data_IF_321477919421
#
_entry.id   IF_321477919421
#
_cell.length_a   1.000
_cell.length_b   1.000
_cell.length_c   1.000
_cell.angle_alpha   90.00
_cell.angle_beta   90.00
_cell.angle_gamma   90.00
#
_symmetry.space_group_name_H-M   'P 1'
#
loop_
_entity.id
_entity.type
_entity.pdbx_description
1 polymer ?
#
# COMPACT_ATOMS: atom_id res chain seq x y z
N UNK A 1 -19.00 8.88 16.80
CA UNK A 1 -18.65 8.95 15.25
C UNK A 1 -20.25 9.04 15.02
N UNK A 2 -20.01 9.81 14.01
CA UNK A 2 -21.63 9.77 13.03
C UNK A 2 -21.21 9.88 11.61
N UNK A 3 -22.45 8.72 10.94
CA UNK A 3 -22.47 8.69 9.38
C UNK A 3 -23.54 9.23 8.82
N UNK A 4 -23.21 10.17 8.21
CA UNK A 4 -24.39 10.96 7.32
C UNK A 4 -24.22 10.43 5.60
N UNK A 5 -25.00 11.44 4.91
CA UNK A 5 -25.63 10.74 3.31
C UNK A 5 -24.03 10.96 2.91
N UNK A 6 -22.65 11.64 3.50
CA UNK A 6 -21.64 11.80 2.25
C UNK A 6 -20.27 11.43 2.83
N UNK A 7 -20.48 11.18 5.27
CA UNK A 7 -19.26 11.70 5.25
C UNK A 7 -19.43 10.63 6.86
N UNK A 8 -18.18 9.96 6.57
CA UNK A 8 -17.88 9.55 8.19
C UNK A 8 -17.34 10.35 8.97
N UNK A 9 -18.03 10.88 9.56
CA UNK A 9 -17.39 12.35 10.72
C UNK A 9 -16.70 11.82 12.11
N UNK A 10 -15.69 11.82 12.74
CA UNK A 10 -15.41 11.95 13.79
C UNK A 10 -13.93 12.21 14.53
N UNK A 11 -14.24 11.55 16.06
CA UNK A 11 -13.43 12.89 16.70
C UNK A 11 -12.88 11.41 17.62
N UNK A 12 -11.71 11.50 18.09
CA UNK A 12 -11.09 10.80 18.83
C UNK A 12 -11.49 9.49 19.08
N UNK A 13 -11.84 8.58 17.92
CA UNK A 13 -11.94 7.39 17.45
C UNK A 13 -11.18 6.40 16.79
N UNK A 14 -11.49 5.50 16.34
CA UNK A 14 -10.80 4.17 15.79
C UNK A 14 -9.53 4.88 14.78
N UNK A 15 -10.12 5.44 13.69
CA UNK A 15 -9.58 6.11 12.42
C UNK A 15 -8.53 7.63 12.77
N UNK A 16 -8.89 8.07 14.45
CA UNK A 16 -8.14 9.41 14.52
C UNK A 16 -6.33 8.75 14.73
N UNK A 17 -6.03 9.95 14.58
CA UNK A 17 -4.16 9.45 14.85
C UNK A 17 -3.54 9.26 16.04
N UNK A 18 -4.38 9.71 17.19
CA UNK A 18 -4.16 9.31 18.48
C UNK A 18 -4.96 8.08 18.98
N UNK A 19 -5.24 7.29 18.45
CA UNK A 19 -5.99 6.26 18.67
C UNK A 19 -4.55 5.03 18.39
N UNK A 20 -4.62 4.15 19.29
CA UNK A 20 -3.99 3.07 19.64
C UNK A 20 -3.60 1.95 18.95
N UNK A 21 -2.87 1.88 17.70
CA UNK A 21 -2.98 1.12 16.79
C UNK A 21 -1.18 0.95 16.26
N UNK A 22 -0.61 -0.34 16.80
CA UNK A 22 0.64 -0.86 16.90
C UNK A 22 1.11 -0.28 15.24
N UNK A 23 2.74 -0.13 14.96
CA UNK A 23 3.02 -0.93 13.53
C UNK A 23 4.67 -0.44 13.33
N UNK A 24 4.67 -1.19 12.36
CA UNK A 24 6.33 -1.35 11.92
C UNK A 24 6.50 -0.47 10.98
N UNK A 25 7.36 0.45 10.41
CA UNK A 25 8.04 1.10 9.51
C UNK A 25 10.02 1.18 9.42
N UNK A 26 9.59 1.06 7.99
CA UNK A 26 11.08 1.42 7.73
C UNK A 26 11.35 3.21 8.15
N UNK A 27 12.55 3.60 8.28
CA UNK A 27 12.90 5.02 8.28
C UNK A 27 14.31 4.98 8.52
N UNK A 28 14.88 5.44 6.86
CA UNK A 28 16.04 5.73 6.53
C UNK A 28 16.62 4.06 7.22
N UNK A 29 16.57 3.42 6.67
CA UNK A 29 16.90 1.75 6.11
C UNK A 29 16.96 1.59 8.39
N UNK A 30 16.32 2.13 9.23
CA UNK A 30 16.03 1.61 10.31
C UNK A 30 14.59 0.99 10.70
N UNK A 31 14.46 -0.06 10.78
CA UNK A 31 13.18 -0.61 11.36
C UNK A 31 12.88 0.23 12.58
N UNK A 32 11.37 0.65 12.68
CA UNK A 32 10.76 1.18 14.11
C UNK A 32 9.55 0.71 14.29
N UNK A 33 9.51 1.05 15.91
CA UNK A 33 7.91 0.31 16.07
C UNK A 33 7.68 1.81 16.62
N UNK A 34 5.81 1.75 16.17
CA UNK A 34 5.40 3.21 16.75
C UNK A 34 4.13 3.06 17.00
N UNK A 35 3.39 3.89 18.23
CA UNK A 35 2.08 2.76 18.85
C UNK A 35 1.15 3.79 18.04
N UNK A 36 1.06 4.64 17.43
CA UNK A 36 0.14 5.50 16.74
C UNK A 36 0.83 6.05 15.76
N UNK A 37 0.05 6.63 14.86
CA UNK A 37 0.26 7.60 13.64
C UNK A 37 0.96 9.30 13.98
N UNK A 38 0.44 9.16 15.26
CA UNK A 38 1.15 10.72 16.02
C UNK A 38 2.47 10.76 16.46
N UNK A 39 2.81 9.39 16.65
CA UNK A 39 4.24 9.41 17.22
C UNK A 39 4.99 9.21 16.07
N UNK A 40 4.67 8.25 15.24
CA UNK A 40 5.22 8.39 13.77
C UNK A 40 5.66 9.98 13.28
N UNK A 41 4.56 10.57 13.32
CA UNK A 41 4.38 11.54 12.93
C UNK A 41 5.24 12.87 12.97
N UNK A 42 5.52 12.70 14.82
CA UNK A 42 6.25 13.83 14.91
C UNK A 42 7.77 13.11 14.74
N UNK A 43 8.27 12.10 15.01
CA UNK A 43 9.04 11.17 14.84
C UNK A 43 9.58 11.63 13.27
N UNK A 44 9.00 11.95 12.39
CA UNK A 44 9.60 12.06 11.17
C UNK A 44 9.61 13.91 10.95
N UNK A 45 8.56 14.53 12.04
CA UNK A 45 9.18 15.79 12.24
C UNK A 45 10.15 16.04 12.45
N UNK A 46 10.88 15.72 13.54
CA UNK A 46 12.07 15.41 14.02
C UNK A 46 13.13 15.11 13.15
N UNK A 47 12.90 13.84 12.69
CA UNK A 47 14.17 13.52 11.01
C UNK A 47 14.04 14.96 10.15
N UNK A 48 13.12 15.34 9.54
CA UNK A 48 13.17 16.10 8.70
C UNK A 48 13.80 17.11 9.07
N UNK A 49 13.60 17.60 10.05
CA UNK A 49 14.33 18.92 10.84
C UNK A 49 16.03 18.51 10.98
N UNK A 50 16.87 17.35 11.35
CA UNK A 50 17.53 16.92 11.93
C UNK A 50 17.87 17.05 13.25
N UNK A 51 16.67 16.79 14.37
CA UNK A 51 16.72 16.94 15.37
C UNK A 51 16.70 15.63 16.28
N UNK A 52 18.02 14.84 15.95
CA UNK A 52 17.97 13.78 16.39
C UNK A 52 18.08 13.43 17.90
N UNK A 53 17.88 14.66 18.97
CA UNK A 53 17.40 14.40 20.37
C UNK A 53 16.04 14.18 20.61
N UNK A 54 15.14 15.04 20.17
CA UNK A 54 13.93 14.63 19.95
C UNK A 54 13.24 13.62 19.33
N UNK A 55 13.62 13.37 18.44
CA UNK A 55 13.70 11.93 17.53
C UNK A 55 13.65 10.72 19.22
N UNK A 56 14.76 10.71 18.98
CA UNK A 56 14.95 9.42 20.17
C UNK A 56 14.15 9.77 20.86
N UNK A 57 13.60 11.31 21.80
CA UNK A 57 12.75 11.19 23.06
C UNK A 57 11.50 10.57 22.51
N UNK A 58 11.20 11.10 21.48
CA UNK A 58 9.81 10.49 20.34
C UNK A 58 9.32 9.50 20.75
N UNK A 59 10.62 8.45 20.01
CA UNK A 59 10.39 7.30 19.78
C UNK A 59 10.49 6.75 21.41
N UNK A 60 11.38 6.82 22.14
CA UNK A 60 11.12 6.33 23.85
C UNK A 60 9.24 6.20 24.44
N UNK A 61 8.97 7.20 23.74
CA UNK A 61 7.23 7.79 24.14
C UNK A 61 6.10 7.48 23.68
N UNK A 62 5.04 6.54 23.84
CA UNK A 62 4.19 5.72 23.29
C UNK A 62 3.05 6.75 23.39
N UNK A 63 3.16 7.80 24.35
CA UNK A 63 1.59 8.68 24.64
C UNK A 63 1.77 9.81 23.31
N UNK A 64 0.13 9.71 23.03
CA UNK A 64 0.53 10.73 21.65
C UNK A 64 0.22 12.30 22.61
N UNK A 65 -0.07 12.28 23.54
CA UNK A 65 -0.13 13.78 23.91
C UNK A 65 1.50 14.21 24.46
N UNK A 66 1.87 13.52 24.73
CA UNK A 66 3.55 13.82 25.35
C UNK A 66 4.29 13.69 23.96
N UNK A 67 4.32 12.90 23.10
CA UNK A 67 5.06 13.15 21.57
C UNK A 67 4.67 14.57 20.71
N UNK A 68 3.34 14.56 21.05
CA UNK A 68 2.79 15.94 20.49
C UNK A 68 3.40 16.86 20.95
N UNK A 69 3.54 16.93 22.23
CA UNK A 69 4.43 18.20 23.11
C UNK A 69 5.60 18.14 22.37
N UNK A 70 6.56 16.87 22.65
CA UNK A 70 8.10 17.02 21.93
C UNK A 70 8.03 17.76 20.32
N UNK A 71 7.08 17.50 19.65
CA UNK A 71 7.01 17.70 18.00
C UNK A 71 6.73 18.94 18.42
N UNK A 72 6.35 19.78 18.94
CA UNK A 72 6.38 21.54 19.22
C UNK A 72 7.91 21.76 19.56
N UNK A 73 9.09 20.94 20.28
CA UNK A 73 9.58 21.50 20.48
C UNK A 73 11.15 21.31 19.40
N UNK A 74 10.95 20.73 18.52
CA UNK A 74 11.97 20.45 17.35
C UNK A 74 12.15 21.36 16.95
N UNK A 75 13.82 21.73 16.99
CA UNK A 75 14.70 22.48 16.19
C UNK A 75 14.69 22.92 14.60
N UNK A 76 15.18 24.00 14.11
CA UNK A 76 15.08 24.43 12.90
C UNK A 76 14.18 24.13 11.86
N UNK A 77 12.43 24.27 12.63
CA UNK A 77 11.14 23.77 11.63
C UNK A 77 11.27 24.85 10.74
N UNK A 78 10.71 24.50 9.97
CA UNK A 78 10.18 25.27 8.65
C UNK A 78 9.15 25.32 8.02
N UNK A 79 8.14 25.88 8.64
CA UNK A 79 6.53 25.97 8.21
C UNK A 79 6.47 25.39 6.51
N UNK A 80 7.10 26.31 5.72
CA UNK A 80 7.26 25.87 4.19
C UNK A 80 7.14 24.08 4.27
N UNK A 81 8.41 23.81 4.42
CA UNK A 81 9.15 22.80 4.15
C UNK A 81 8.24 21.63 5.05
N UNK A 82 7.86 21.85 5.70
CA UNK A 82 6.77 20.94 6.73
C UNK A 82 5.61 21.18 5.82
N UNK A 83 4.63 21.89 5.41
CA UNK A 83 3.76 21.88 4.59
C UNK A 83 3.70 20.98 3.35
N UNK A 84 4.74 20.77 2.96
CA UNK A 84 4.99 20.05 1.68
C UNK A 84 5.47 18.71 1.76
N UNK A 85 5.14 18.37 2.83
CA UNK A 85 5.95 16.84 3.64
C UNK A 85 4.93 16.19 4.40
N UNK A 86 4.23 17.12 5.41
CA UNK A 86 3.34 16.37 6.04
C UNK A 86 2.12 15.78 5.57
N UNK A 87 1.69 15.74 4.77
CA UNK A 87 0.64 14.93 3.71
C UNK A 87 0.64 13.64 3.53
N UNK A 88 2.39 13.40 2.82
CA UNK A 88 2.69 11.88 2.53
C UNK A 88 3.34 11.36 3.79
N UNK A 89 3.94 12.36 4.84
CA UNK A 89 4.33 11.25 6.24
C UNK A 89 2.82 10.42 7.06
N UNK A 90 1.63 11.88 7.09
CA UNK A 90 0.71 11.03 7.53
C UNK A 90 0.36 9.76 6.72
N UNK A 91 0.23 9.97 5.21
CA UNK A 91 -0.40 8.86 5.06
C UNK A 91 0.46 7.85 4.89
N UNK A 92 1.27 7.80 4.43
CA UNK A 92 2.76 6.50 5.08
C UNK A 92 2.23 5.39 6.18
N UNK A 93 2.20 6.73 7.29
CA UNK A 93 1.74 6.14 9.16
C UNK A 93 0.47 5.28 8.97
N UNK A 94 -0.96 6.02 8.17
CA UNK A 94 -1.84 5.41 8.22
C UNK A 94 -1.98 4.02 7.17
N UNK A 95 -1.28 4.17 6.01
CA UNK A 95 -1.17 2.65 5.50
C UNK A 95 -0.17 1.97 6.12
N UNK A 96 0.88 2.00 6.90
CA UNK A 96 1.77 1.05 7.39
C UNK A 96 0.09 0.53 8.86
N UNK A 97 -0.06 1.49 10.01
CA UNK A 97 -1.15 1.48 10.70
C UNK A 97 -2.77 0.43 9.98
N UNK A 98 -3.14 0.89 9.27
CA UNK A 98 -4.25 0.08 8.63
C UNK A 98 -3.58 -1.70 7.88
N UNK A 99 -2.89 -1.83 7.02
CA UNK A 99 -2.07 -2.86 6.57
C UNK A 99 -1.51 -3.62 7.44
N UNK A 100 -1.48 -3.33 8.93
CA UNK A 100 -0.77 -4.22 9.90
C UNK A 100 -1.92 -4.59 10.92
N UNK A 101 -3.18 -3.67 11.45
CA UNK A 101 -3.84 -3.84 11.64
C UNK A 101 -4.86 -4.48 11.78
N UNK A 102 -5.33 -5.63 10.95
CA UNK A 102 -6.28 -6.42 10.15
C UNK A 102 -7.95 -5.97 10.56
N UNK A 103 -7.77 -5.61 12.09
CA UNK A 103 -9.53 -5.37 12.60
C UNK A 103 -9.99 -3.66 12.12
N UNK A 104 -8.48 -2.91 12.10
CA UNK A 104 -8.84 -1.87 11.35
C UNK A 104 -8.77 -1.84 10.28
N UNK A 105 -8.40 -2.31 9.74
CA UNK A 105 -8.40 -2.58 8.19
C UNK A 105 -9.95 -2.82 7.75
N UNK A 106 -10.62 -3.92 8.16
CA UNK A 106 -12.11 -4.48 8.05
C UNK A 106 -12.67 -3.39 8.34
N UNK A 107 -12.53 -2.45 9.81
CA UNK A 107 -13.63 -1.29 9.99
C UNK A 107 -12.92 0.02 8.49
N UNK A 108 -12.15 0.23 8.12
CA UNK A 108 -11.97 1.05 6.74
C UNK A 108 -12.70 0.55 5.46
N UNK A 109 -12.41 -0.52 4.98
CA UNK A 109 -13.34 -1.09 4.48
C UNK A 109 -14.41 -1.51 4.58
N UNK A 110 -15.21 -1.52 5.59
CA UNK A 110 -16.07 -2.00 6.17
C UNK A 110 -17.45 -1.30 4.71
N UNK A 111 -18.08 -2.07 4.31
CA UNK A 111 -19.71 -1.90 3.60
C UNK A 111 -20.55 -0.51 4.07
N UNK A 112 -20.56 -0.07 5.06
CA UNK A 112 -21.21 0.60 5.95
C UNK A 112 -20.42 2.73 5.69
N UNK A 113 -19.26 2.26 5.36
CA UNK A 113 -18.46 3.69 4.62
C UNK A 113 -18.06 3.60 3.33
N UNK A 114 -18.26 2.73 2.98
CA UNK A 114 -18.38 2.97 1.16
C UNK A 114 -19.20 4.02 0.76
N UNK A 115 -18.57 4.74 -0.48
CA UNK A 115 -19.02 5.60 -0.67
C UNK A 115 -19.20 7.30 -0.18
N UNK A 116 -18.49 7.06 1.26
CA UNK A 116 -18.53 7.97 2.35
C UNK A 116 -16.99 8.87 2.26
N UNK A 117 -16.99 10.37 2.64
CA UNK A 117 -15.78 10.62 2.79
C UNK A 117 -15.35 10.87 3.94
N UNK A 118 -13.99 10.97 4.43
CA UNK A 118 -13.42 10.76 6.18
C UNK A 118 -13.60 12.32 6.58
N UNK A 119 -14.24 12.60 7.47
CA UNK A 119 -14.01 13.47 7.78
C UNK A 119 -13.59 13.67 9.52
N UNK A 120 -12.29 14.15 10.00
CA UNK A 120 -11.79 14.75 11.29
C UNK A 120 -12.48 15.47 12.18
N UNK A 121 -14.02 15.16 12.87
CA UNK A 121 -14.65 16.47 13.21
C UNK A 121 -13.68 17.01 14.54
N UNK A 122 -12.84 17.35 15.04
CA UNK A 122 -12.19 17.90 15.81
C UNK A 122 -12.83 19.02 15.66
N UNK A 123 -12.96 19.68 16.73
CA UNK A 123 -13.38 21.68 17.02
C UNK A 123 -11.89 22.20 17.27
N UNK A 124 -10.96 21.60 17.11
CA UNK A 124 -9.74 22.56 17.82
C UNK A 124 -8.54 22.68 16.71
N UNK A 125 -8.88 21.59 15.41
CA UNK A 125 -7.51 21.36 14.65
C UNK A 125 -8.23 22.02 12.96
N UNK A 126 -7.52 23.32 12.62
CA UNK A 126 -8.03 23.86 11.81
C UNK A 126 -6.87 22.96 10.70
N UNK A 127 -5.96 22.02 10.61
CA UNK A 127 -5.07 21.51 9.11
C UNK A 127 -5.94 20.11 9.29
N UNK A 128 -5.52 19.28 10.70
CA UNK A 128 -6.24 18.14 10.30
C UNK A 128 -7.91 17.22 10.76
N UNK A 129 -8.54 18.53 11.17
CA UNK A 129 -10.00 18.81 11.15
C UNK A 129 -10.18 20.19 10.61
N UNK A 130 -12.02 19.43 10.69
CA UNK A 130 -12.82 20.97 10.53
C UNK A 130 -13.05 22.12 11.49
N UNK A 131 -12.67 21.81 12.27
CA UNK A 131 -13.38 23.27 13.80
C UNK A 131 -14.78 22.91 14.26
N UNK A 132 -14.94 21.85 13.80
CA UNK A 132 -16.68 21.34 14.53
C UNK A 132 -16.92 20.04 14.77
N UNK A 133 -17.63 19.85 15.88
CA UNK A 133 -18.21 18.71 16.38
C UNK A 133 -18.44 18.00 15.03
N UNK A 134 -18.55 16.84 15.49
CA UNK A 134 -19.80 15.88 14.20
C UNK A 134 -21.19 15.73 14.71
N UNK A 135 -21.53 16.75 15.97
CA UNK A 135 -23.04 16.96 16.04
C UNK A 135 -23.04 18.09 15.85
N UNK A 136 -22.17 18.83 14.77
CA UNK A 136 -22.91 19.96 14.31
C UNK A 136 -23.77 20.11 12.83
N UNK A 137 -24.86 20.89 13.14
CA UNK A 137 -25.79 20.37 12.36
C UNK A 137 -25.77 21.08 10.90
N UNK A 138 -24.29 21.47 10.69
CA UNK A 138 -23.45 21.91 9.25
C UNK A 138 -22.43 20.96 9.10
N UNK A 139 -22.28 19.60 9.71
CA UNK A 139 -21.19 18.99 9.33
C UNK A 139 -20.58 18.57 7.64
N UNK A 140 -22.09 18.08 7.24
CA UNK A 140 -21.97 18.08 5.80
C UNK A 140 -21.72 19.09 4.75
N UNK A 141 -21.85 20.60 5.38
CA UNK A 141 -21.47 21.75 4.31
C UNK A 141 -20.29 21.94 4.46
N UNK A 142 -19.25 20.87 3.73
CA UNK A 142 -17.88 21.67 3.07
C UNK A 142 -17.60 22.86 3.01
N UNK A 143 -18.39 23.92 2.49
CA UNK A 143 -17.85 24.93 2.11
C UNK A 143 -18.33 25.88 3.90
N UNK A 144 -18.82 25.36 4.96
CA UNK A 144 -18.83 26.25 6.03
C UNK A 144 -17.63 25.76 7.19
N UNK A 145 -16.85 24.43 6.92
CA UNK A 145 -15.90 23.89 7.86
C UNK A 145 -14.49 24.96 7.46
N UNK A 146 -14.25 25.44 8.97
CA UNK A 146 -13.05 26.18 9.01
C UNK A 146 -11.64 26.08 9.41
N UNK A 147 -11.58 24.49 8.72
CA UNK A 147 -10.36 23.49 8.27
C UNK A 147 -10.38 22.39 7.43
N UNK A 148 -9.15 21.99 7.26
CA UNK A 148 -8.36 21.09 5.77
C UNK A 148 -9.10 19.97 5.87
N UNK A 149 -9.30 19.13 6.92
CA UNK A 149 -9.68 18.09 7.07
C UNK A 149 -8.28 17.14 6.07
N UNK A 150 -7.16 17.53 6.77
CA UNK A 150 -6.46 16.90 5.79
C UNK A 150 -6.33 14.87 5.99
N UNK A 151 -6.26 14.89 7.34
CA UNK A 151 -6.62 13.60 7.74
C UNK A 151 -7.79 12.46 7.09
N UNK A 152 -8.92 13.36 7.22
CA UNK A 152 -9.58 12.71 6.48
C UNK A 152 -9.53 12.24 4.74
N UNK A 153 -8.92 13.07 4.06
CA UNK A 153 -8.31 13.31 2.75
C UNK A 153 -7.18 12.03 2.87
N UNK A 154 -6.43 11.82 3.70
CA UNK A 154 -5.32 10.60 4.14
C UNK A 154 -6.07 9.49 4.42
N UNK A 155 -7.12 9.21 4.97
CA UNK A 155 -7.69 8.07 5.50
C UNK A 155 -8.58 7.80 3.84
N UNK A 156 -9.13 8.54 2.74
CA UNK A 156 -9.71 8.37 2.02
C UNK A 156 -8.90 7.86 0.90
N UNK A 157 -7.63 8.22 1.29
CA UNK A 157 -6.22 7.97 -0.11
C UNK A 157 -5.49 6.33 0.65
N UNK A 158 -6.12 6.30 1.71
CA UNK A 158 -5.36 4.87 2.56
C UNK A 158 -6.44 4.10 2.03
N UNK A 159 -7.68 3.97 2.29
CA UNK A 159 -8.52 2.93 1.68
C UNK A 159 -8.05 3.14 0.06
N UNK A 160 -8.29 4.19 -0.64
CA UNK A 160 -8.27 3.52 -1.98
C UNK A 160 -6.94 2.59 -2.71
N UNK A 161 -5.58 2.74 -1.61
CA UNK A 161 -4.54 1.76 -1.80
C UNK A 161 -4.54 0.77 -0.87
N UNK A 162 -5.12 0.82 0.09
CA UNK A 162 -5.60 -0.86 0.70
C UNK A 162 -6.29 -1.35 -0.35
N UNK A 163 -7.79 -1.01 -1.17
CA UNK A 163 -8.20 -1.66 -1.94
C UNK A 163 -7.09 -1.92 -3.22
N UNK A 164 -6.84 -1.50 -4.02
CA UNK A 164 -5.47 -1.12 -4.72
C UNK A 164 -4.93 -2.82 -4.43
N UNK A 165 -4.19 -2.50 -3.84
CA UNK A 165 -3.40 -3.65 -2.90
C UNK A 165 -4.29 -4.81 -2.61
N UNK A 166 -5.40 -5.38 -2.27
CA UNK A 166 -6.06 -6.20 -2.26
C UNK A 166 -6.72 -6.66 -3.20
N UNK A 167 -6.85 -5.79 -4.49
CA UNK A 167 -7.45 -6.07 -5.36
C UNK A 167 -6.20 -6.57 -6.35
N UNK A 168 -5.26 -6.18 -6.32
CA UNK A 168 -3.87 -7.05 -6.86
C UNK A 168 -3.57 -8.58 -5.96
N UNK A 169 -3.96 -8.53 -4.92
CA UNK A 169 -3.57 -10.11 -4.61
C UNK A 169 -5.14 -10.99 -4.83
N UNK A 170 -6.02 -10.66 -5.15
CA UNK A 170 -7.09 -11.73 -5.44
C UNK A 170 -7.24 -11.83 -6.96
N UNK A 171 -6.15 -11.22 -7.90
CA UNK A 171 -6.06 -10.96 -9.34
C UNK A 171 -5.41 -12.49 -9.82
N UNK A 172 -4.61 -13.35 -9.42
CA UNK A 172 -3.95 -14.40 -9.77
C UNK A 172 -4.84 -15.68 -9.77
N UNK A 173 -5.65 -16.13 -11.04
CA UNK A 173 -5.84 -17.33 -10.85
C UNK A 173 -5.09 -18.19 -11.55
N UNK A 174 -4.92 -19.65 -11.47
CA UNK A 174 -4.44 -20.67 -12.01
C UNK A 174 -5.50 -21.24 -12.05
N UNK A 175 -6.25 -21.77 -13.72
CA UNK A 175 -7.49 -22.42 -13.81
C UNK A 175 -6.73 -23.33 -14.99
N UNK A 176 -7.79 -24.64 -15.56
CA UNK A 176 -7.53 -25.58 -16.24
C UNK A 176 -8.65 -24.70 -17.72
N UNK A 177 -7.85 -24.52 -19.18
CA UNK A 177 -9.11 -25.22 -19.91
C UNK A 177 -9.21 -26.59 -19.88
N UNK A 178 -10.63 -27.05 -19.37
CA UNK A 178 -11.57 -28.70 -20.15
C UNK A 178 -11.20 -28.68 -21.41
N UNK A 179 -11.10 -28.04 -22.72
CA UNK A 179 -11.35 -28.28 -23.93
C UNK A 179 -9.53 -28.47 -24.12
N UNK A 180 -8.48 -27.84 -23.95
CA UNK A 180 -7.03 -28.83 -24.61
C UNK A 180 -6.69 -29.40 -23.56
N UNK A 181 -7.08 -29.19 -22.08
CA UNK A 181 -6.31 -30.01 -20.76
C UNK A 181 -5.22 -29.48 -20.95
N UNK A 182 -4.88 -28.51 -21.16
CA UNK A 182 -3.66 -27.00 -20.66
C UNK A 182 -3.68 -26.34 -19.24
N UNK A 183 -2.80 -26.65 -18.60
CA UNK A 183 -3.01 -25.48 -17.38
C UNK A 183 -2.36 -24.14 -17.75
N UNK A 184 -2.88 -22.96 -17.50
CA UNK A 184 -2.36 -21.76 -17.84
C UNK A 184 -2.24 -21.05 -16.48
N UNK A 185 -1.35 -19.81 -16.58
CA UNK A 185 -0.85 -19.02 -15.74
C UNK A 185 -1.77 -17.55 -16.75
N UNK A 186 -2.88 -17.61 -15.55
CA UNK A 186 -3.90 -16.64 -15.70
C UNK A 186 -3.71 -15.13 -14.91
N UNK A 187 -3.33 -13.75 -15.46
CA UNK A 187 -3.46 -12.59 -14.68
C UNK A 187 -5.18 -12.44 -15.19
N UNK A 188 -5.77 -12.21 -14.28
CA UNK A 188 -7.51 -12.02 -13.66
C UNK A 188 -7.50 -10.67 -13.51
N UNK A 189 -7.34 -9.38 -14.61
CA UNK A 189 -7.46 -8.14 -13.84
C UNK A 189 -8.53 -8.19 -13.86
N UNK A 190 -9.40 -7.62 -12.38
CA UNK A 190 -10.70 -7.02 -12.19
C UNK A 190 -10.45 -5.47 -11.97
N UNK A 191 -11.22 -4.61 -13.59
CA UNK A 191 -11.80 -3.39 -13.50
C UNK A 191 -12.91 -3.47 -13.22
N UNK A 192 -13.40 -2.80 -12.45
CA UNK A 192 -14.98 -2.48 -11.56
C UNK A 192 -15.30 -4.09 -11.39
N UNK A 193 -16.68 -4.26 -12.03
CA UNK A 193 -17.49 -5.36 -12.52
C UNK A 193 -17.13 -6.47 -13.50
N UNK A 194 -15.87 -5.87 -14.13
CA UNK A 194 -15.48 -6.74 -15.36
C UNK A 194 -14.17 -6.73 -15.43
N UNK A 195 -14.06 -8.56 -15.25
CA UNK A 195 -12.56 -9.31 -15.21
C UNK A 195 -11.62 -9.52 -16.41
N UNK A 196 -10.68 -9.44 -16.40
CA UNK A 196 -10.18 -9.44 -17.67
C UNK A 196 -8.88 -10.50 -17.64
N UNK A 197 -8.89 -11.82 -18.20
CA UNK A 197 -7.81 -12.60 -18.02
C UNK A 197 -7.14 -12.82 -19.87
N UNK A 198 -5.23 -12.69 -19.30
CA UNK A 198 -4.32 -12.92 -20.01
C UNK A 198 -3.62 -14.50 -19.99
N UNK A 199 -3.27 -14.77 -21.39
CA UNK A 199 -2.19 -15.78 -21.08
C UNK A 199 -0.94 -15.45 -21.37
N UNK A 200 -0.20 -15.91 -20.37
CA UNK A 200 1.10 -16.11 -20.89
C UNK A 200 2.38 -17.26 -20.54
N UNK A 201 3.39 -16.99 -20.83
CA UNK A 201 5.08 -17.66 -20.49
C UNK A 201 5.47 -16.18 -20.22
N UNK A 202 6.20 -15.85 -18.78
CA UNK A 202 7.09 -14.64 -18.57
C UNK A 202 8.24 -15.41 -18.71
N UNK A 203 8.75 -14.33 -19.45
CA UNK A 203 10.17 -14.34 -19.99
C UNK A 203 10.90 -13.12 -19.57
N UNK A 204 12.21 -13.20 -18.78
CA UNK A 204 12.95 -11.97 -18.18
C UNK A 204 14.39 -11.90 -19.38
N UNK A 205 14.54 -10.33 -19.65
CA UNK A 205 16.14 -10.16 -20.75
C UNK A 205 16.79 -10.74 -19.22
N UNK A 206 17.51 -11.81 -20.01
CA UNK A 206 19.02 -12.63 -19.41
C UNK A 206 20.33 -11.34 -19.91
N UNK A 207 19.74 -10.71 -20.75
CA UNK A 207 20.94 -9.40 -21.33
C UNK A 207 21.12 -8.71 -20.23
N UNK A 208 20.02 -8.26 -19.19
CA UNK A 208 20.27 -7.68 -17.81
C UNK A 208 20.02 -8.37 -16.66
N UNK A 209 20.85 -8.54 -16.35
CA UNK A 209 21.03 -9.52 -14.91
C UNK A 209 20.42 -9.70 -13.46
N UNK A 210 20.50 -7.65 -13.31
CA UNK A 210 20.20 -6.76 -12.39
C UNK A 210 18.92 -6.50 -12.05
N UNK A 211 18.02 -7.03 -13.59
CA UNK A 211 16.63 -6.89 -13.83
C UNK A 211 15.91 -8.33 -13.77
N UNK A 212 17.07 -9.09 -13.14
CA UNK A 212 16.02 -10.74 -13.01
C UNK A 212 15.46 -10.91 -11.95
N UNK A 213 14.32 -11.84 -11.74
CA UNK A 213 14.07 -11.82 -10.55
C UNK A 213 15.05 -12.78 -9.52
N UNK A 214 15.35 -12.64 -8.02
CA UNK A 214 16.07 -13.72 -7.70
C UNK A 214 15.41 -14.49 -6.65
N UNK A 215 15.61 -15.59 -6.67
CA UNK A 215 15.06 -17.02 -5.37
C UNK A 215 15.85 -17.58 -5.04
N UNK A 216 15.99 -18.02 -3.64
CA UNK A 216 16.35 -18.55 -2.85
C UNK A 216 16.26 -20.14 -2.93
N UNK A 217 16.90 -20.56 -3.40
CA UNK A 217 16.49 -22.29 -3.65
C UNK A 217 17.69 -22.88 -3.29
N UNK A 218 17.53 -23.72 -1.43
CA UNK A 218 18.73 -24.63 -1.08
C UNK A 218 19.96 -23.67 -1.14
N UNK A 219 19.76 -22.64 -0.08
CA UNK A 219 20.75 -21.70 0.36
C UNK A 219 21.67 -21.09 -1.20
N UNK A 220 21.53 -21.18 -1.64
CA UNK A 220 21.75 -20.20 -3.15
C UNK A 220 20.92 -19.30 -3.95
N UNK A 221 21.52 -18.44 -4.60
CA UNK A 221 20.07 -17.13 -5.14
C UNK A 221 20.67 -17.55 -6.77
N UNK A 222 19.08 -17.56 -7.22
CA UNK A 222 19.01 -18.07 -8.54
C UNK A 222 18.19 -16.98 -9.41
N UNK A 223 18.65 -16.36 -10.62
CA UNK A 223 17.75 -15.86 -11.60
C UNK A 223 16.60 -16.38 -12.11
N UNK A 224 15.50 -15.89 -12.28
CA UNK A 224 14.27 -16.23 -12.67
C UNK A 224 14.72 -16.01 -14.53
N UNK A 225 15.25 -16.73 -14.77
CA UNK A 225 14.97 -16.64 -17.10
C UNK A 225 13.43 -16.29 -16.96
N UNK A 226 12.90 -17.52 -17.15
CA UNK A 226 11.41 -17.71 -17.14
C UNK A 226 10.19 -18.28 -16.25
N UNK A 227 9.00 -18.03 -16.36
CA UNK A 227 8.06 -19.08 -15.27
C UNK A 227 6.78 -19.03 -16.65
N UNK A 228 6.81 -20.48 -16.44
CA UNK A 228 5.24 -21.18 -16.45
C UNK A 228 4.49 -22.21 -16.06
N UNK A 229 3.12 -22.13 -15.97
CA UNK A 229 2.69 -23.13 -15.68
C UNK A 229 2.83 -24.90 -16.53
N UNK A 230 2.72 -25.88 -15.85
CA UNK A 230 3.09 -26.92 -16.50
C UNK A 230 1.37 -27.32 -16.28
N UNK A 231 0.81 -28.22 -17.39
CA UNK A 231 0.14 -29.11 -17.52
C UNK A 231 -0.75 -29.98 -16.07
N UNK A 232 -0.22 -29.90 -15.46
CA UNK A 232 -0.39 -30.72 -13.72
C UNK A 232 -0.57 -29.71 -12.82
N UNK A 233 -0.48 -28.70 -13.34
CA UNK A 233 -0.54 -27.42 -12.10
C UNK A 233 0.72 -26.87 -11.38
N UNK A 234 1.95 -27.36 -12.12
CA UNK A 234 3.09 -27.16 -11.27
C UNK A 234 3.89 -25.89 -11.82
N UNK A 235 4.72 -24.72 -10.98
CA UNK A 235 5.16 -23.61 -11.82
C UNK A 235 6.88 -24.25 -12.09
N UNK A 236 6.79 -24.17 -13.29
CA UNK A 236 7.81 -24.28 -14.03
C UNK A 236 8.63 -23.18 -13.98
N UNK A 237 9.44 -23.13 -12.93
CA UNK A 237 10.67 -21.90 -13.30
C UNK A 237 12.04 -22.14 -14.04
N UNK A 238 12.49 -21.55 -14.93
CA UNK A 238 13.77 -21.67 -15.44
C UNK A 238 15.24 -20.88 -14.72
N UNK A 239 15.96 -21.31 -14.05
CA UNK A 239 16.77 -20.75 -13.48
C UNK A 239 17.84 -20.55 -13.79
N UNK A 240 19.22 -19.40 -13.57
CA UNK A 240 20.27 -19.08 -14.13
C UNK A 240 20.56 -18.96 -12.94
N UNK A 241 22.41 -19.13 -13.13
CA UNK A 241 23.06 -18.47 -11.49
C UNK A 241 24.42 -19.34 -12.51
N UNK A 242 25.53 -18.13 -12.76
CA UNK A 242 26.69 -18.61 -13.43
C UNK A 242 26.81 -19.85 -14.56
N UNK A 243 25.81 -19.28 -15.27
CA UNK A 243 25.60 -20.14 -16.92
C UNK A 243 24.87 -21.46 -16.27
N UNK A 244 24.92 -21.95 -14.78
CA UNK A 244 24.23 -22.69 -14.83
C UNK A 244 22.89 -23.03 -15.28
N UNK A 245 21.62 -23.55 -15.63
CA UNK A 245 20.89 -23.67 -15.92
C UNK A 245 19.57 -24.52 -15.02
N UNK A 246 18.65 -24.26 -13.87
CA UNK A 246 18.29 -25.26 -13.67
C UNK A 246 16.61 -24.75 -13.75
N UNK A 247 16.23 -26.03 -14.24
CA UNK A 247 14.38 -26.53 -13.99
C UNK A 247 13.54 -26.68 -12.64
N UNK A 248 13.02 -25.96 -12.09
CA UNK A 248 12.55 -26.25 -11.10
C UNK A 248 10.92 -26.55 -11.21
N UNK A 249 10.33 -27.27 -10.94
CA UNK A 249 8.92 -27.85 -10.69
C UNK A 249 8.11 -27.43 -9.00
N UNK A 250 7.82 -26.28 -9.12
CA UNK A 250 7.14 -25.96 -8.05
C UNK A 250 5.41 -26.01 -7.76
N UNK A 251 5.73 -27.39 -6.64
CA UNK A 251 2.88 -27.73 -6.46
C UNK A 251 2.69 -26.49 -6.52
N UNK A 252 1.27 -26.71 -6.79
CA UNK A 252 0.38 -25.62 -5.72
C UNK A 252 0.47 -25.43 -4.50
N UNK A 253 0.89 -26.45 -3.93
CA UNK A 253 0.79 -26.25 -2.26
C UNK A 253 2.37 -25.61 -1.78
N UNK A 254 2.78 -25.32 -2.64
CA UNK A 254 4.07 -25.02 -2.34
C UNK A 254 3.98 -23.37 -2.90
N UNK A 255 3.02 -22.76 -3.84
CA UNK A 255 2.93 -21.96 -4.65
C UNK A 255 2.25 -20.95 -3.57
N UNK A 256 1.12 -21.30 -2.53
CA UNK A 256 0.78 -20.72 -1.61
C UNK A 256 1.46 -19.99 -0.36
N UNK A 257 2.76 -20.85 -0.50
CA UNK A 257 3.83 -20.43 0.75
C UNK A 257 4.49 -19.04 -0.07
N UNK A 258 4.65 -18.00 1.02
CA UNK A 258 4.94 -17.06 0.76
C UNK A 258 6.25 -16.29 0.00
N UNK A 259 6.73 -17.54 -0.73
CA UNK A 259 8.11 -17.23 -1.68
C UNK A 259 7.54 -17.19 -3.08
N UNK A 260 6.41 -18.06 -3.58
CA UNK A 260 6.10 -17.78 -4.75
C UNK A 260 5.23 -16.65 -5.39
N UNK A 261 4.72 -15.88 -3.86
CA UNK A 261 4.36 -14.75 -4.29
C UNK A 261 5.61 -13.48 -4.54
N UNK A 262 6.64 -12.93 -3.77
CA UNK A 262 7.93 -12.80 -3.64
C UNK A 262 8.29 -12.61 -5.27
N UNK A 263 8.27 -14.02 -5.78
CA UNK A 263 8.96 -14.03 -6.66
C UNK A 263 7.97 -13.23 -8.28
N UNK A 264 6.30 -13.40 -7.74
CA UNK A 264 5.67 -12.57 -8.86
C UNK A 264 5.60 -11.09 -8.40
N UNK A 265 5.75 -10.69 -7.28
CA UNK A 265 5.89 -9.46 -7.07
C UNK A 265 7.35 -9.04 -7.53
N UNK A 266 8.42 -9.71 -7.54
CA UNK A 266 9.57 -9.35 -8.26
C UNK A 266 9.47 -9.51 -9.62
N UNK A 267 8.88 -10.58 -10.78
CA UNK A 267 8.51 -10.50 -11.91
C UNK A 267 8.01 -8.91 -12.34
N UNK A 268 7.33 -8.47 -11.55
CA UNK A 268 6.67 -7.32 -11.96
C UNK A 268 7.19 -5.98 -11.88
N UNK A 269 8.07 -5.85 -10.34
CA UNK A 269 9.43 -4.57 -10.51
C UNK A 269 9.83 -4.44 -11.50
N UNK A 270 10.48 -5.57 -11.95
CA UNK A 270 11.82 -5.67 -13.27
C UNK A 270 11.37 -5.38 -14.42
N UNK A 271 10.01 -5.26 -15.13
CA UNK A 271 9.44 -4.76 -16.32
C UNK A 271 9.88 -3.30 -16.34
N UNK A 272 10.44 -2.96 -16.86
CA UNK A 272 10.55 -1.61 -17.08
C UNK A 272 9.86 -0.74 -17.48
N UNK A 273 8.69 0.05 -16.78
CA UNK A 273 8.23 1.11 -17.24
C UNK A 273 8.96 2.47 -17.72
N UNK A 274 8.48 2.41 -18.87
CA UNK A 274 8.73 3.93 -19.60
C UNK A 274 7.47 4.99 -19.16
N UNK A 275 8.14 5.56 -18.24
CA UNK A 275 6.87 6.63 -18.28
C UNK A 275 6.43 7.54 -19.62
N UNK A 276 5.74 7.36 -20.62
CA UNK A 276 5.29 8.47 -21.53
C UNK A 276 4.77 9.03 -20.94
N UNK A 277 5.17 10.94 -20.76
CA UNK A 277 4.75 11.61 -20.77
C UNK A 277 3.51 12.29 -21.53
N UNK A 278 2.49 11.47 -20.86
CA UNK A 278 0.83 12.50 -21.19
C UNK A 278 0.00 11.54 -22.16
N UNK A 279 0.20 9.91 -21.93
CA UNK A 279 -1.11 9.23 -22.17
C UNK A 279 -1.92 9.21 -21.12
N UNK A 280 -3.25 9.55 -20.99
CA UNK A 280 -4.42 9.14 -20.48
C UNK A 280 -5.03 7.54 -20.31
N UNK A 281 -5.14 6.93 -18.83
CA UNK A 281 -4.86 5.25 -18.73
C UNK A 281 -6.75 5.32 -19.49
N UNK A 282 -6.82 4.87 -20.78
CA UNK A 282 -8.27 4.88 -21.39
C UNK A 282 -7.49 3.57 -22.35
N UNK A 283 -6.40 3.55 -22.28
CA UNK A 283 -6.28 2.40 -23.60
C UNK A 283 -5.61 1.50 -23.13
N UNK A 284 -5.68 0.67 -22.28
CA UNK A 284 -5.16 -0.67 -21.62
C UNK A 284 -5.26 -1.50 -22.93
N UNK A 285 -5.83 -1.70 -24.01
CA UNK A 285 -6.44 -2.59 -25.51
C UNK A 285 -4.97 -2.73 -26.26
N UNK A 286 -4.29 -1.19 -26.60
CA UNK A 286 -3.39 -1.76 -27.21
C UNK A 286 -1.32 -1.86 -26.48
N UNK A 287 -1.22 -2.09 -25.31
CA UNK A 287 -0.20 -1.81 -24.58
C UNK A 287 0.80 -3.28 -24.77
N UNK A 288 -0.13 -4.49 -24.68
CA UNK A 288 0.41 -5.90 -24.96
C UNK A 288 -0.02 -6.93 -25.89
N UNK A 289 -0.32 -6.30 -27.02
CA UNK A 289 -0.10 -7.32 -27.92
C UNK A 289 -1.44 -8.73 -27.74
N UNK A 290 -2.73 -8.30 -27.44
CA UNK A 290 -3.40 -9.51 -26.67
C UNK A 290 -4.68 -9.52 -28.24
N UNK A 291 -4.73 -10.75 -28.30
CA UNK A 291 -6.16 -11.15 -29.01
C UNK A 291 -7.07 -11.56 -28.02
N UNK A 292 -7.72 -10.48 -28.60
CA UNK A 292 -8.79 -10.94 -27.34
C UNK A 292 -10.00 -12.38 -28.20
N UNK A 293 -10.53 -13.20 -27.44
CA UNK A 293 -11.32 -14.14 -27.90
C UNK A 293 -12.45 -14.34 -27.35
#
# INVERSE_FOLDING_TARGET
>A
MRVTDKHVCFWNEWPSNWHPAEFDIEVNEVHCHFYNTEQYFMYMKAIVFGDEEIAKQILADGNPKKVKALGRKVQNYDEQVWNDKRYQIMLKANVAKFSQNEDLKQLLLSPEYKGHGFVEASPYDKVWGIRMYESNPDIDNETKWKGLNLLGKVLDETRRIIVEEESIKENFLIWDDRDTNECFFGISILIGDQSYTGKKELKFDSSNPDKMPTILLHDEYWQVESLRLTDRHEMELNLISNDITKKVLVSDDEIEKKEAYKLLCAAFDNTEHEKSEGEDYEDVEDFYGWELS
#
